data_IF_561060946339
#
_entry.id   IF_561060946339
#
_cell.length_a   1.000
_cell.length_b   1.000
_cell.length_c   1.000
_cell.angle_alpha   90.00
_cell.angle_beta   90.00
_cell.angle_gamma   90.00
#
_symmetry.space_group_name_H-M   'P 1'
#
loop_
_entity.id
_entity.type
_entity.pdbx_description
1 polymer ?
#
# COMPACT_ATOMS: atom_id res chain seq x y z
N UNK A 1 5.87 -33.35 3.29
CA UNK A 1 6.21 -32.09 4.06
C UNK A 1 5.64 -30.92 2.38
N UNK A 2 6.32 -31.34 0.95
CA UNK A 2 5.24 -30.87 0.15
C UNK A 2 4.14 -30.45 -0.13
N UNK A 3 3.76 -31.32 0.05
CA UNK A 3 1.57 -31.09 0.48
C UNK A 3 0.90 -30.28 1.14
N UNK A 4 2.47 -30.02 2.30
CA UNK A 4 1.91 -28.83 3.56
C UNK A 4 2.40 -27.57 3.05
N UNK A 5 3.12 -27.07 2.10
CA UNK A 5 3.68 -26.15 1.58
C UNK A 5 2.76 -25.15 0.56
N UNK A 6 1.98 -26.26 -0.83
CA UNK A 6 1.31 -25.95 -1.36
C UNK A 6 -0.36 -25.50 -1.15
N UNK A 7 -0.64 -26.48 0.38
CA UNK A 7 -2.37 -26.34 0.87
C UNK A 7 -1.89 -24.71 1.52
N UNK A 8 -0.48 -24.40 1.91
CA UNK A 8 -0.51 -22.92 2.54
C UNK A 8 -0.42 -22.00 1.53
N UNK A 9 -0.19 -22.28 0.40
CA UNK A 9 0.80 -21.02 -0.77
C UNK A 9 -1.33 -20.89 -1.27
N UNK A 10 -1.81 -21.91 -1.27
CA UNK A 10 -3.48 -21.67 -1.94
C UNK A 10 -4.09 -21.01 -0.91
N UNK A 11 -3.68 -21.44 0.54
CA UNK A 11 -4.64 -20.62 1.31
C UNK A 11 -4.33 -19.36 1.62
N UNK A 12 -3.13 -18.71 1.67
CA UNK A 12 -2.60 -17.33 1.39
C UNK A 12 -2.94 -16.63 0.28
N UNK A 13 -3.16 -17.29 -1.09
CA UNK A 13 -3.41 -16.53 -2.30
C UNK A 13 -5.30 -16.66 -1.66
N UNK A 14 -5.90 -16.79 -1.94
CA UNK A 14 -7.28 -17.00 -1.34
C UNK A 14 -7.59 -15.87 -0.27
N UNK A 15 -6.71 -15.42 0.58
CA UNK A 15 -6.53 -14.43 1.62
C UNK A 15 -6.61 -13.33 0.82
N UNK A 16 -5.39 -13.36 0.38
CA UNK A 16 -5.14 -12.17 -0.73
C UNK A 16 -5.75 -11.55 -1.82
N UNK A 17 -6.53 -12.07 -2.02
CA UNK A 17 -8.23 -12.31 -3.25
C UNK A 17 -8.87 -11.85 -2.58
N UNK A 18 -9.59 -12.58 -1.37
CA UNK A 18 -10.62 -11.90 -0.73
C UNK A 18 -10.35 -10.57 0.00
N UNK A 19 -9.28 -10.57 0.22
CA UNK A 19 -8.88 -9.14 0.65
C UNK A 19 -8.89 -8.16 -0.37
N UNK A 20 -8.61 -8.63 -1.26
CA UNK A 20 -8.60 -6.96 -2.82
C UNK A 20 -9.64 -7.10 -3.02
N UNK A 21 -10.87 -8.02 -3.32
CA UNK A 21 -12.41 -7.63 -3.47
C UNK A 21 -12.97 -6.11 -2.60
N UNK A 22 -12.32 -6.30 -1.34
CA UNK A 22 -12.94 -5.35 -0.50
C UNK A 22 -12.12 -3.98 -0.46
N UNK A 23 -10.79 -3.82 -0.84
CA UNK A 23 -9.72 -2.69 -0.58
C UNK A 23 -9.39 -1.95 -1.88
N UNK A 24 -10.05 -0.78 -1.88
CA UNK A 24 -9.98 -0.11 -3.14
C UNK A 24 -10.56 -0.61 -4.16
N UNK A 25 -11.81 -0.10 -4.32
CA UNK A 25 -12.60 -0.09 -5.85
C UNK A 25 -12.25 1.41 -6.04
N UNK A 26 -11.85 1.55 -7.95
CA UNK A 26 -11.44 2.69 -8.28
C UNK A 26 -13.02 2.86 -8.40
N UNK A 27 -13.96 1.96 -8.72
CA UNK A 27 -15.59 2.32 -9.06
C UNK A 27 -16.39 2.98 -7.92
N UNK A 28 -15.97 2.99 -6.76
CA UNK A 28 -16.30 3.95 -5.61
C UNK A 28 -16.12 5.49 -6.16
N UNK A 29 -16.90 5.87 -6.42
CA UNK A 29 -17.26 7.58 -7.08
C UNK A 29 -16.57 8.29 -5.90
N UNK A 30 -15.23 8.00 -5.31
CA UNK A 30 -14.35 9.00 -4.82
C UNK A 30 -14.74 10.30 -6.07
N UNK A 31 -15.50 11.32 -6.17
CA UNK A 31 -14.89 12.48 -7.23
C UNK A 31 -13.60 12.88 -7.00
N UNK A 32 -12.90 12.50 -8.18
CA UNK A 32 -11.61 12.85 -7.76
C UNK A 32 -11.19 14.68 -7.46
N UNK A 33 -11.14 14.57 -5.85
CA UNK A 33 -10.64 16.26 -5.73
C UNK A 33 -10.28 17.54 -6.47
N UNK A 34 -10.49 18.45 -6.92
CA UNK A 34 -9.85 19.15 -7.44
C UNK A 34 -8.21 19.83 -6.81
N UNK A 35 -8.06 19.40 -5.82
CA UNK A 35 -6.45 19.42 -5.18
C UNK A 35 -5.76 18.47 -4.90
N UNK A 36 -4.37 19.15 -5.40
CA UNK A 36 -3.59 17.57 -4.87
C UNK A 36 -3.20 17.02 -3.61
N UNK A 37 -3.58 18.03 -2.80
CA UNK A 37 -3.39 17.68 -0.91
C UNK A 37 -4.77 16.45 -0.39
N UNK A 38 -5.75 16.37 -1.28
CA UNK A 38 -6.93 15.54 -1.41
C UNK A 38 -6.74 14.82 -1.61
N UNK A 39 -6.08 14.72 -2.73
CA UNK A 39 -6.03 12.97 -3.60
C UNK A 39 -4.51 12.18 -2.76
N UNK A 40 -3.60 13.20 -2.36
CA UNK A 40 -2.59 12.85 -1.42
C UNK A 40 -3.23 12.15 0.12
N UNK A 41 -3.70 12.88 0.28
CA UNK A 41 -4.15 12.37 1.95
C UNK A 41 -5.21 11.03 1.64
N UNK A 42 -6.19 11.04 0.81
CA UNK A 42 -7.07 10.11 0.02
C UNK A 42 -6.56 8.60 -0.23
N UNK A 43 -5.19 9.24 -0.90
CA UNK A 43 -4.36 7.80 -0.68
C UNK A 43 -3.82 7.31 0.22
N UNK A 44 -3.08 7.87 1.34
CA UNK A 44 -2.44 7.66 2.43
C UNK A 44 -3.55 6.95 3.56
N UNK A 45 -4.87 7.67 3.47
CA UNK A 45 -6.36 7.44 4.20
C UNK A 45 -6.86 6.19 4.32
N UNK A 46 -6.65 5.79 2.58
CA UNK A 46 -7.26 4.25 2.14
C UNK A 46 -5.87 3.36 2.53
N UNK A 47 -5.21 2.96 2.37
CA UNK A 47 -3.86 2.83 3.11
C UNK A 47 -3.85 2.45 4.70
N UNK A 48 -3.72 3.68 5.08
CA UNK A 48 -3.93 3.91 6.74
C UNK A 48 -5.05 2.63 7.49
N UNK A 49 -6.14 2.91 6.80
CA UNK A 49 -7.54 2.26 7.62
C UNK A 49 -7.64 0.57 7.19
N UNK A 50 -7.48 0.43 5.90
CA UNK A 50 -6.77 -1.34 5.04
C UNK A 50 -5.80 -1.65 5.97
N UNK A 51 -4.89 -0.79 6.63
CA UNK A 51 -4.12 -1.42 7.38
C UNK A 51 -4.33 -2.00 9.12
N UNK A 52 -5.91 -1.10 9.32
CA UNK A 52 -6.27 -1.70 10.69
C UNK A 52 -7.98 -2.59 10.55
N UNK A 53 -8.06 -2.66 9.24
CA UNK A 53 -8.66 -3.94 9.17
C UNK A 53 -8.39 -5.48 9.72
N UNK A 54 -9.22 -6.28 9.76
CA UNK A 54 -8.68 -7.64 9.98
C UNK A 54 -7.37 -8.39 8.68
N UNK A 55 -8.37 -8.06 7.45
CA UNK A 55 -7.36 -7.85 6.32
C UNK A 55 -5.96 -7.78 6.51
N UNK A 56 -6.32 -6.28 6.56
CA UNK A 56 -4.55 -5.71 7.38
C UNK A 56 -4.12 -6.01 7.94
N UNK A 57 -4.31 -6.39 8.52
CA UNK A 57 -3.47 -7.22 10.02
C UNK A 57 -3.17 -8.76 9.96
N UNK A 58 -4.06 -9.02 8.87
CA UNK A 58 -3.75 -10.60 8.74
C UNK A 58 -2.41 -10.85 7.69
N UNK A 59 -2.62 -9.75 6.90
CA UNK A 59 -1.69 -9.34 5.05
C UNK A 59 -0.13 -9.18 6.48
N UNK A 60 -0.47 -8.20 7.31
CA UNK A 60 0.61 -7.38 7.90
C UNK A 60 1.97 -8.78 8.29
N UNK A 61 0.83 -9.84 9.24
CA UNK A 61 1.15 -10.94 9.92
C UNK A 61 2.03 -12.11 8.99
N UNK A 62 0.96 -12.61 7.63
CA UNK A 62 1.87 -12.95 6.41
C UNK A 62 3.35 -12.17 6.32
N UNK A 63 3.30 -11.32 5.88
CA UNK A 63 4.25 -10.48 5.28
C UNK A 63 5.88 -10.64 6.62
N UNK A 64 5.13 -11.11 7.48
CA UNK A 64 6.35 -11.00 8.70
C UNK A 64 6.94 -12.41 8.97
N UNK A 65 6.21 -13.40 8.21
CA UNK A 65 6.43 -14.67 8.52
C UNK A 65 7.11 -15.61 7.15
N UNK A 66 6.64 -14.61 6.34
CA UNK A 66 7.47 -15.01 4.76
C UNK A 66 9.41 -15.02 4.78
N UNK A 67 9.82 -15.43 4.11
CA UNK A 67 11.39 -15.50 4.10
C UNK A 67 11.48 -14.02 4.31
N UNK A 68 12.48 -13.53 4.44
CA UNK A 68 12.93 -11.79 4.32
C UNK A 68 13.36 -11.08 2.48
N UNK A 69 14.11 -12.04 1.64
CA UNK A 69 14.07 -11.93 0.25
C UNK A 69 12.94 -12.56 -0.41
N UNK A 70 12.32 -11.54 -1.36
CA UNK A 70 11.90 -11.43 -2.58
C UNK A 70 11.84 -13.17 -3.38
N UNK A 71 13.57 -12.99 -3.58
CA UNK A 71 14.01 -14.28 -4.46
C UNK A 71 13.35 -15.99 -3.50
N UNK A 72 13.42 -15.69 -2.30
CA UNK A 72 13.20 -16.67 -1.48
C UNK A 72 11.11 -17.28 -1.22
N UNK A 73 11.32 -16.01 -0.95
CA UNK A 73 9.49 -16.20 -1.64
C UNK A 73 8.66 -16.45 -2.64
N UNK A 74 9.45 -16.32 -4.04
CA UNK A 74 9.43 -16.83 -5.11
C UNK A 74 9.83 -18.29 -5.24
N UNK A 75 10.70 -18.64 -4.80
CA UNK A 75 10.84 -20.13 -4.88
C UNK A 75 10.20 -20.94 -3.79
N UNK A 76 9.84 -20.93 -2.52
CA UNK A 76 9.17 -21.26 -1.86
C UNK A 76 7.59 -20.90 -1.81
N UNK A 77 7.32 -20.04 -2.23
CA UNK A 77 5.76 -19.40 -2.37
C UNK A 77 5.52 -18.82 -3.49
N UNK A 78 5.37 -19.73 -4.59
CA UNK A 78 5.28 -18.98 -5.72
C UNK A 78 3.74 -18.27 -5.83
N UNK A 79 2.51 -19.01 -5.75
CA UNK A 79 1.63 -18.10 -5.82
C UNK A 79 1.01 -16.75 -4.81
N UNK A 80 1.90 -17.08 -3.87
CA UNK A 80 2.28 -15.76 -2.61
C UNK A 80 2.79 -14.60 -3.45
N UNK A 81 3.67 -15.12 -4.40
CA UNK A 81 4.76 -14.14 -4.54
C UNK A 81 3.44 -13.47 -6.02
N UNK A 82 3.28 -14.22 -6.46
CA UNK A 82 2.12 -13.59 -7.54
C UNK A 82 1.17 -12.99 -7.28
N UNK A 83 0.22 -13.74 -6.11
CA UNK A 83 -0.43 -12.58 -5.63
C UNK A 83 -0.05 -10.94 -4.96
N UNK A 84 1.26 -10.92 -4.20
CA UNK A 84 1.75 -10.02 -3.93
C UNK A 84 2.05 -8.83 -5.39
N UNK A 85 2.59 -9.91 -6.70
CA UNK A 85 2.92 -8.75 -7.89
C UNK A 85 1.56 -8.09 -8.11
N UNK A 86 0.63 -8.92 -8.10
CA UNK A 86 -0.80 -8.43 -8.43
C UNK A 86 -1.24 -7.27 -8.16
N UNK A 87 -1.42 -7.45 -6.27
CA UNK A 87 -1.33 -6.34 -5.54
C UNK A 87 -0.65 -5.09 -5.93
N UNK A 88 0.79 -5.16 -5.98
CA UNK A 88 1.45 -4.04 -6.22
C UNK A 88 1.14 -3.84 -7.91
N UNK A 89 0.67 -3.76 -8.93
CA UNK A 89 -0.06 -3.54 -10.35
C UNK A 89 -1.11 -2.81 -10.12
N UNK A 90 -1.97 -3.22 -8.54
CA UNK A 90 -2.97 -2.81 -8.60
C UNK A 90 -3.41 -1.37 -7.56
N UNK A 91 -1.94 -1.45 -6.78
CA UNK A 91 -1.35 0.12 -6.17
C UNK A 91 -1.12 1.28 -7.65
N UNK A 92 -0.16 0.21 -8.28
CA UNK A 92 0.56 1.35 -9.12
C UNK A 92 -1.04 1.79 -10.19
N UNK A 93 -1.79 1.37 -10.71
CA UNK A 93 -2.84 1.84 -11.25
C UNK A 93 -3.77 2.24 -10.78
N UNK A 94 -4.14 2.21 -9.34
CA UNK A 94 -4.73 3.16 -8.70
C UNK A 94 -4.00 4.47 -8.13
N UNK A 95 -3.11 4.53 -8.00
CA UNK A 95 -2.52 5.68 -7.42
C UNK A 95 -2.15 6.80 -8.62
N UNK A 96 -1.81 5.96 -9.80
CA UNK A 96 -1.44 6.54 -11.46
C UNK A 96 -2.91 7.49 -12.16
N UNK A 97 -3.92 6.71 -11.31
CA UNK A 97 -5.33 7.19 -11.46
C UNK A 97 -5.76 8.08 -10.84
N UNK A 98 -5.95 8.24 -9.57
CA UNK A 98 -5.62 9.17 -8.79
C UNK A 98 -5.12 10.20 -9.00
N UNK A 99 -4.00 10.35 -9.02
CA UNK A 99 -3.47 11.86 -9.47
C UNK A 99 -3.38 12.26 -11.04
N UNK A 100 -4.00 11.20 -12.20
CA UNK A 100 -4.64 12.09 -13.27
C UNK A 100 -5.63 13.08 -13.61
N UNK A 101 -4.50 13.89 -14.04
CA UNK A 101 -5.06 14.97 -15.11
C UNK A 101 -4.49 16.14 -13.93
N UNK A 102 -3.78 16.06 -13.07
CA UNK A 102 -2.64 16.72 -12.27
C UNK A 102 -1.14 17.28 -13.39
N UNK A 103 -0.95 18.80 -13.55
CA UNK A 103 0.37 18.56 -13.89
C UNK A 103 1.91 18.52 -13.12
N UNK A 104 1.83 16.81 -12.99
CA UNK A 104 3.06 16.19 -11.68
C UNK A 104 4.40 15.83 -13.00
N UNK A 105 4.87 16.48 -11.93
CA UNK A 105 6.49 15.52 -12.87
C UNK A 105 6.11 14.09 -12.33
N UNK A 106 6.60 13.51 -13.77
CA UNK A 106 6.65 11.61 -13.61
C UNK A 106 7.57 11.35 -12.88
N UNK A 107 9.49 11.78 -12.96
CA UNK A 107 9.67 10.82 -11.81
C UNK A 107 9.82 11.18 -10.34
N UNK A 108 8.69 12.56 -9.87
CA UNK A 108 8.44 13.25 -8.63
C UNK A 108 7.32 12.00 -8.34
N UNK A 109 6.67 11.88 -9.17
CA UNK A 109 5.07 11.01 -8.95
C UNK A 109 5.86 9.43 -8.46
N UNK A 110 6.40 8.76 -9.44
CA UNK A 110 6.94 7.47 -9.71
C UNK A 110 7.75 7.36 -7.86
N UNK A 111 8.40 8.32 -7.96
CA UNK A 111 9.03 8.15 -6.09
C UNK A 111 8.24 8.22 -5.00
N UNK A 112 7.05 9.00 -5.07
CA UNK A 112 6.21 9.00 -4.20
C UNK A 112 5.55 7.96 -4.38
N UNK A 113 4.95 7.14 -5.30
CA UNK A 113 4.60 5.87 -5.49
C UNK A 113 5.09 4.78 -4.69
N UNK A 114 6.52 4.71 -5.13
CA UNK A 114 7.13 3.84 -4.48
C UNK A 114 7.54 4.20 -2.57
N UNK A 115 7.38 5.19 -2.34
CA UNK A 115 7.48 5.60 -1.07
C UNK A 115 6.23 4.95 0.07
N UNK A 116 5.25 5.72 -0.64
CA UNK A 116 4.43 5.74 0.19
C UNK A 116 3.32 4.27 0.72
N UNK A 117 3.52 3.24 0.70
CA UNK A 117 3.10 2.02 1.01
C UNK A 117 4.49 1.70 2.05
N UNK A 118 5.38 2.06 1.77
CA UNK A 118 6.32 1.46 2.98
C UNK A 118 6.56 2.68 4.22
N UNK A 119 6.35 3.81 3.44
CA UNK A 119 6.58 4.61 4.92
C UNK A 119 4.48 4.43 5.66
N UNK A 120 3.84 4.33 4.99
CA UNK A 120 2.73 3.93 5.82
C UNK A 120 2.48 3.02 6.40
N UNK A 121 2.54 1.68 6.48
CA UNK A 121 3.31 0.62 6.97
C UNK A 121 3.98 0.53 7.89
N UNK A 122 5.20 1.86 7.86
CA UNK A 122 5.92 1.86 9.11
C UNK A 122 5.21 2.55 10.20
N UNK A 123 4.56 3.52 9.66
CA UNK A 123 3.85 4.89 10.81
C UNK A 123 2.67 3.58 11.40
N UNK A 124 2.04 2.61 10.50
CA UNK A 124 0.89 1.60 11.11
C UNK A 124 1.56 0.58 12.30
N UNK A 125 2.75 0.39 11.68
CA UNK A 125 3.70 -0.69 13.07
C UNK A 125 3.55 -0.44 14.36
N UNK A 126 4.22 1.21 14.24
CA UNK A 126 4.43 1.84 15.41
C UNK A 126 3.01 2.37 16.23
N UNK A 127 1.47 1.60 15.78
CA UNK A 127 0.66 1.78 16.86
C UNK A 127 1.09 0.41 18.11
N UNK A 128 1.57 -0.27 17.22
CA UNK A 128 1.32 -1.46 18.31
C UNK A 128 2.95 -1.77 19.23
N UNK A 129 3.83 -0.87 18.92
CA UNK A 129 5.52 -0.75 19.72
C UNK A 129 4.99 0.22 20.65
N UNK A 130 4.61 1.12 20.25
CA UNK A 130 4.70 1.71 22.00
C UNK A 130 5.70 3.33 21.25
N UNK A 131 5.46 3.82 20.31
CA UNK A 131 5.77 5.43 20.21
C UNK A 131 3.97 5.92 20.24
N UNK A 132 3.25 6.39 21.60
CA UNK A 132 2.01 6.89 21.03
C UNK A 132 2.26 8.56 21.13
N UNK A 133 3.48 9.12 20.49
CA UNK A 133 3.42 10.00 19.97
C UNK A 133 2.62 10.48 18.91
N UNK A 134 1.85 11.44 18.34
CA UNK A 134 0.68 11.70 17.81
C UNK A 134 0.77 11.26 16.40
N UNK A 135 0.71 9.98 15.85
CA UNK A 135 0.01 9.49 14.61
C UNK A 135 -0.43 10.05 13.42
N UNK A 136 -1.73 10.80 14.28
CA UNK A 136 -2.00 11.76 13.33
C UNK A 136 -1.07 12.76 12.97
N UNK A 137 0.00 13.52 13.79
CA UNK A 137 0.67 14.25 13.10
C UNK A 137 1.31 13.85 12.21
N UNK A 138 1.97 12.26 12.90
CA UNK A 138 2.80 11.95 11.75
C UNK A 138 2.29 11.93 9.85
N UNK A 139 0.74 11.36 10.33
CA UNK A 139 0.61 10.85 8.62
C UNK A 139 0.19 12.37 8.26
N UNK A 140 -0.53 13.33 8.92
CA UNK A 140 -0.73 14.77 8.32
C UNK A 140 1.02 15.34 8.13
N UNK A 141 1.86 15.29 8.65
CA UNK A 141 3.44 15.40 8.22
C UNK A 141 3.50 14.84 6.62
N UNK A 142 3.42 13.61 6.54
CA UNK A 142 3.50 12.73 5.56
C UNK A 142 2.94 13.27 4.06
N UNK A 143 1.86 13.25 4.38
CA UNK A 143 0.82 14.23 3.45
C UNK A 143 1.24 15.79 3.14
N UNK A 144 1.65 16.34 4.22
CA UNK A 144 2.39 17.74 3.50
C UNK A 144 3.61 17.73 2.84
N UNK A 145 4.37 16.84 3.31
CA UNK A 145 5.88 16.23 2.61
C UNK A 145 5.94 16.29 1.24
N UNK A 146 4.58 15.25 1.08
CA UNK A 146 4.65 14.41 0.25
C UNK A 146 3.87 15.68 -1.47
N UNK A 147 3.11 16.08 -0.85
CA UNK A 147 2.37 17.72 -1.38
C UNK A 147 3.54 18.24 -1.72
N UNK A 148 4.38 18.74 -1.13
CA UNK A 148 5.69 19.46 -1.22
C UNK A 148 6.84 19.20 -1.91
N UNK A 149 6.80 17.64 -2.60
CA UNK A 149 7.58 17.19 -2.85
C UNK A 149 7.06 17.65 -4.47
N UNK A 150 5.75 16.87 -4.68
CA UNK A 150 4.95 16.92 -6.16
C UNK A 150 4.39 18.15 -6.61
N UNK A 151 4.60 19.50 -5.75
CA UNK A 151 3.85 20.65 -6.08
C UNK A 151 5.28 21.54 -6.07
N UNK A 152 6.74 21.10 -6.80
CA UNK A 152 7.59 21.34 -7.46
C UNK A 152 8.21 21.42 -8.73
N UNK A 153 8.43 22.51 -9.60
CA UNK A 153 8.51 22.51 -10.43
C UNK A 153 9.54 21.52 -11.21
N UNK A 154 9.16 21.40 -12.37
CA UNK A 154 9.37 20.32 -13.50
C UNK A 154 11.04 20.98 -13.10
N UNK A 155 11.96 19.93 -13.18
CA UNK A 155 13.44 20.45 -13.03
C UNK A 155 13.80 20.06 -14.61
#
# INVERSE_FOLDING_TARGET
>A
MQHQFGDLDGLWVAVITEIHSRSWSPDDEITRSDTLRERVTAAIDSVWAYLDTTEGRALTALRTSLPARRSDIAAEYPLTAAAFAARELDWIQGFDYLMDGLDLDADQLYRVRCLLPAAIRGLSNERQVGFTSDLEIARATLTDAVVALLDQPRS
#
